data_IF_912425797570
#
_entry.id   IF_912425797570
#
_cell.length_a   1.000
_cell.length_b   1.000
_cell.length_c   1.000
_cell.angle_alpha   90.00
_cell.angle_beta   90.00
_cell.angle_gamma   90.00
#
_symmetry.space_group_name_H-M   'P 1'
#
loop_
_entity.id
_entity.type
_entity.pdbx_description
1 polymer ?
#
# COMPACT_ATOMS: atom_id res chain seq x y z
N UNK A 1 42.14 3.60 27.83
CA UNK A 1 42.34 2.23 28.11
C UNK A 1 42.23 0.93 27.33
N UNK A 2 42.23 0.34 27.08
CA UNK A 2 42.38 -0.80 26.17
C UNK A 2 42.02 -0.62 25.09
N UNK A 3 42.96 -0.50 23.86
CA UNK A 3 43.06 -1.08 22.48
C UNK A 3 42.19 -2.62 21.90
N UNK A 4 41.49 -2.81 20.73
CA UNK A 4 42.29 -3.89 20.19
C UNK A 4 41.98 -3.65 18.81
N UNK A 5 43.03 -3.70 17.96
CA UNK A 5 42.32 -3.26 16.41
C UNK A 5 42.89 -4.84 15.41
N UNK A 6 42.14 -5.76 14.94
CA UNK A 6 42.75 -6.85 14.52
C UNK A 6 42.60 -6.30 12.81
N UNK A 7 44.39 -6.21 12.47
CA UNK A 7 45.16 -6.95 11.42
C UNK A 7 44.88 -7.88 10.69
N UNK A 8 44.69 -7.88 9.18
CA UNK A 8 44.69 -9.03 8.46
C UNK A 8 44.97 -8.73 6.91
N UNK A 9 46.11 -8.60 6.87
CA UNK A 9 46.72 -8.71 4.78
C UNK A 9 47.85 -9.78 4.88
N UNK A 10 48.19 -10.46 3.32
CA UNK A 10 47.03 -10.84 2.10
C UNK A 10 48.02 -12.22 1.60
N UNK A 11 47.05 -12.83 0.37
CA UNK A 11 47.56 -13.91 0.42
C UNK A 11 48.72 -14.48 -0.80
N UNK A 12 49.07 -15.53 -1.20
CA UNK A 12 49.77 -15.96 -2.17
C UNK A 12 49.17 -16.98 -3.19
N UNK A 13 49.75 -17.12 -4.23
CA UNK A 13 49.23 -18.16 -5.38
C UNK A 13 50.05 -19.69 -5.77
N UNK A 14 49.23 -20.21 -7.15
CA UNK A 14 49.39 -21.15 -7.39
C UNK A 14 50.47 -21.75 -8.39
N UNK A 15 50.25 -23.59 -8.78
CA UNK A 15 50.31 -24.83 -8.99
C UNK A 15 51.96 -25.15 -9.38
N UNK A 16 52.06 -26.87 -9.59
CA UNK A 16 51.46 -27.10 -10.75
C UNK A 16 51.46 -28.33 -11.56
N UNK A 17 50.51 -29.22 -12.16
CA UNK A 17 50.11 -29.76 -13.44
C UNK A 17 50.42 -31.89 -13.04
N UNK A 18 49.18 -32.43 -13.59
CA UNK A 18 48.78 -33.28 -14.96
C UNK A 18 50.12 -34.88 -14.42
N UNK A 19 49.72 -35.75 -14.84
CA UNK A 19 49.91 -36.70 -15.90
C UNK A 19 48.79 -37.91 -16.13
N UNK A 20 48.95 -38.37 -17.15
CA UNK A 20 47.29 -38.89 -17.85
C UNK A 20 47.70 -40.44 -18.62
N UNK A 21 46.60 -41.38 -18.70
CA UNK A 21 46.45 -42.37 -19.66
C UNK A 21 46.61 -44.03 -18.93
N UNK A 22 46.04 -45.27 -19.13
CA UNK A 22 45.62 -45.10 -20.29
C UNK A 22 44.32 -46.55 -20.40
N UNK A 23 43.53 -47.00 -21.23
CA UNK A 23 42.86 -47.91 -21.88
C UNK A 23 43.40 -49.23 -21.95
N UNK A 24 42.54 -50.16 -21.84
CA UNK A 24 42.69 -51.74 -22.70
C UNK A 24 41.32 -52.52 -22.93
N UNK A 25 41.24 -52.55 -23.77
CA UNK A 25 40.16 -53.40 -25.05
C UNK A 25 40.41 -55.14 -24.50
N UNK A 26 39.07 -55.52 -24.30
CA UNK A 26 38.60 -56.68 -25.72
C UNK A 26 36.95 -57.05 -25.11
N UNK A 27 36.29 -58.08 -25.29
CA UNK A 27 35.33 -57.83 -26.52
C UNK A 27 33.99 -58.34 -26.57
N UNK A 28 33.30 -57.83 -27.50
CA UNK A 28 31.68 -57.92 -27.69
C UNK A 28 31.28 -59.89 -27.46
N UNK A 29 30.22 -60.03 -26.77
CA UNK A 29 28.43 -60.77 -26.98
C UNK A 29 27.52 -60.50 -26.75
N UNK A 30 26.93 -60.96 -27.81
CA UNK A 30 25.66 -60.56 -28.74
C UNK A 30 24.23 -60.69 -27.21
N UNK A 31 23.69 -59.59 -26.88
CA UNK A 31 22.63 -59.39 -26.28
C UNK A 31 21.44 -60.67 -26.20
N UNK A 32 20.84 -60.61 -24.61
CA UNK A 32 19.66 -61.08 -24.58
C UNK A 32 18.64 -60.11 -24.82
N UNK A 33 17.63 -60.78 -25.69
CA UNK A 33 16.51 -59.81 -25.81
C UNK A 33 15.24 -59.35 -24.60
N UNK A 34 14.97 -57.76 -24.96
CA UNK A 34 14.44 -57.20 -24.38
C UNK A 34 13.12 -57.71 -23.30
N UNK A 35 13.40 -57.60 -22.01
CA UNK A 35 12.82 -58.25 -20.60
C UNK A 35 11.59 -56.70 -20.56
N UNK A 36 10.26 -56.62 -20.50
CA UNK A 36 9.12 -55.84 -20.78
C UNK A 36 9.72 -54.92 -19.28
N UNK A 37 9.60 -53.07 -19.31
CA UNK A 37 9.78 -52.25 -18.64
C UNK A 37 9.16 -52.78 -17.06
N UNK A 38 9.60 -52.74 -16.12
CA UNK A 38 9.42 -53.15 -14.88
C UNK A 38 8.56 -51.95 -14.68
N UNK A 39 7.16 -51.48 -13.51
CA UNK A 39 6.52 -50.66 -13.36
C UNK A 39 7.62 -49.50 -13.49
N UNK A 40 7.16 -47.89 -13.80
CA UNK A 40 7.73 -47.11 -13.49
C UNK A 40 7.40 -46.64 -11.84
N UNK A 41 8.74 -46.00 -11.35
CA UNK A 41 8.03 -45.72 -9.99
C UNK A 41 7.36 -44.82 -10.28
N UNK A 42 6.24 -44.62 -10.05
CA UNK A 42 5.92 -43.14 -9.65
C UNK A 42 6.13 -42.50 -8.56
N UNK A 43 6.47 -41.75 -8.88
CA UNK A 43 7.03 -39.98 -8.71
C UNK A 43 6.20 -40.12 -7.25
N UNK A 44 6.49 -40.47 -6.00
CA UNK A 44 5.45 -40.80 -4.79
C UNK A 44 5.96 -38.66 -4.50
N UNK A 45 4.70 -38.11 -4.42
CA UNK A 45 3.99 -37.24 -3.63
C UNK A 45 4.98 -35.86 -3.87
N UNK A 46 4.41 -34.87 -5.07
CA UNK A 46 4.22 -33.48 -4.60
C UNK A 46 2.74 -33.76 -3.98
N UNK A 47 3.15 -32.81 -3.05
CA UNK A 47 2.06 -32.99 -1.80
C UNK A 47 1.24 -32.49 -2.88
N UNK A 48 -0.04 -32.22 -1.99
CA UNK A 48 -1.38 -31.93 -2.83
C UNK A 48 -1.76 -30.64 -2.68
N UNK A 49 -0.58 -29.78 -1.88
CA UNK A 49 -0.87 -27.96 -1.49
C UNK A 49 0.81 -27.91 -1.48
N UNK A 50 0.49 -26.61 -2.14
CA UNK A 50 2.28 -25.93 -2.26
C UNK A 50 1.82 -24.36 -2.01
N UNK A 51 2.39 -23.66 -0.98
CA UNK A 51 2.06 -22.17 -1.22
C UNK A 51 3.64 -21.69 -0.79
N UNK A 52 3.41 -20.38 -1.49
CA UNK A 52 5.26 -19.19 -1.76
C UNK A 52 4.87 -18.54 -0.80
N UNK A 53 5.56 -17.96 0.29
CA UNK A 53 5.63 -17.01 0.70
C UNK A 53 6.43 -15.83 -0.18
N UNK A 54 5.98 -14.42 -0.59
CA UNK A 54 7.16 -13.51 -1.27
C UNK A 54 6.99 -12.35 -0.33
N UNK A 55 8.22 -12.02 -0.05
CA UNK A 55 8.38 -11.16 0.88
C UNK A 55 9.88 -10.02 -0.05
N UNK A 56 8.79 -8.99 0.52
CA UNK A 56 9.35 -7.88 -0.62
C UNK A 56 9.71 -6.44 0.05
N UNK A 57 10.24 -5.58 -0.93
CA UNK A 57 10.19 -3.95 -0.05
C UNK A 57 9.71 -3.45 -0.86
N UNK A 58 8.22 -2.63 -0.32
CA UNK A 58 7.98 -1.10 -0.64
C UNK A 58 9.13 -0.12 -0.40
N UNK A 59 9.41 0.71 -1.59
CA UNK A 59 10.33 1.73 -1.27
C UNK A 59 8.98 3.03 -1.88
N UNK A 60 9.33 4.17 -1.05
CA UNK A 60 9.67 5.67 -1.34
C UNK A 60 10.30 6.46 -0.26
N UNK A 61 10.24 7.75 -0.65
CA UNK A 61 10.97 8.70 -0.69
C UNK A 61 10.48 10.28 -0.54
N UNK A 62 10.52 10.96 0.56
CA UNK A 62 10.37 12.32 0.81
C UNK A 62 10.99 13.17 1.02
N UNK A 63 11.06 14.30 0.50
CA UNK A 63 12.29 15.47 0.72
C UNK A 63 11.72 16.36 1.75
N UNK A 64 12.32 16.71 2.93
CA UNK A 64 11.98 17.47 3.50
C UNK A 64 12.50 18.92 3.94
N UNK A 65 11.89 19.40 3.66
CA UNK A 65 12.90 21.09 3.49
C UNK A 65 12.49 22.25 4.46
N UNK A 66 13.41 22.33 4.83
CA UNK A 66 13.36 23.50 6.57
C UNK A 66 14.31 24.36 6.16
N UNK A 67 13.27 25.89 6.17
CA UNK A 67 13.40 27.18 5.42
C UNK A 67 13.36 27.73 7.17
N UNK A 68 14.61 28.59 7.48
CA UNK A 68 14.90 29.42 8.65
C UNK A 68 15.31 28.37 10.06
N UNK A 69 16.47 27.86 9.33
CA UNK A 69 16.75 27.03 10.28
C UNK A 69 17.68 27.78 11.32
N UNK A 70 18.24 29.04 11.23
CA UNK A 70 18.58 29.73 12.52
C UNK A 70 17.70 30.31 13.51
N UNK A 71 16.16 30.01 13.21
CA UNK A 71 14.88 30.36 14.22
C UNK A 71 15.22 28.79 15.25
N UNK A 72 14.93 28.33 13.74
CA UNK A 72 15.14 26.27 14.69
C UNK A 72 15.79 26.14 15.58
N UNK A 73 17.22 26.83 15.67
CA UNK A 73 18.01 25.99 16.61
C UNK A 73 17.92 27.14 17.78
N UNK A 74 18.31 26.29 19.16
CA UNK A 74 18.03 27.18 19.92
C UNK A 74 16.44 26.67 20.76
N UNK A 75 15.66 25.51 20.10
CA UNK A 75 14.04 25.67 20.46
C UNK A 75 14.11 24.48 21.56
N UNK A 76 15.70 24.11 21.78
CA UNK A 76 15.77 23.06 22.83
C UNK A 76 16.03 22.01 22.73
N UNK A 77 17.22 20.70 23.70
CA UNK A 77 17.26 19.43 23.31
C UNK A 77 16.04 19.25 23.31
N UNK A 78 15.88 18.04 22.42
CA UNK A 78 14.50 16.90 22.79
C UNK A 78 13.75 18.10 21.72
N UNK A 79 13.74 18.79 21.53
CA UNK A 79 12.73 19.22 20.50
C UNK A 79 13.30 19.38 19.17
N UNK A 80 12.16 18.79 18.44
CA UNK A 80 11.87 18.83 16.93
C UNK A 80 10.93 19.27 15.63
N UNK A 81 11.64 19.68 14.64
CA UNK A 81 10.32 19.92 13.63
C UNK A 81 10.40 18.73 13.02
N UNK A 82 8.73 18.18 12.75
CA UNK A 82 8.21 17.30 12.07
C UNK A 82 8.22 17.75 10.66
N UNK A 83 8.48 17.13 9.34
CA UNK A 83 8.12 16.64 8.02
C UNK A 83 6.55 16.60 8.25
N UNK A 84 5.88 16.98 7.04
CA UNK A 84 4.20 16.18 7.02
C UNK A 84 4.47 15.11 6.75
N UNK A 85 3.82 14.16 6.66
CA UNK A 85 3.10 13.00 6.82
C UNK A 85 3.04 12.18 5.01
N UNK A 86 4.14 11.19 4.97
CA UNK A 86 4.10 10.68 3.25
C UNK A 86 3.47 8.78 3.85
N UNK A 87 3.10 8.55 2.46
CA UNK A 87 2.78 7.13 2.54
C UNK A 87 3.50 6.25 1.59
N UNK A 88 4.33 4.79 2.48
CA UNK A 88 5.01 3.96 2.16
C UNK A 88 4.70 2.78 2.87
N UNK A 89 4.47 1.75 1.93
CA UNK A 89 3.98 0.53 2.10
C UNK A 89 2.52 0.12 3.15
N UNK A 90 2.06 1.11 2.60
CA UNK A 90 0.66 1.12 3.63
C UNK A 90 0.74 2.20 5.08
N UNK A 91 1.72 2.45 5.05
CA UNK A 91 1.64 3.30 6.11
C UNK A 91 2.29 4.50 6.08
N UNK A 92 1.78 5.76 7.05
CA UNK A 92 2.09 6.88 7.16
C UNK A 92 3.63 6.85 7.87
N UNK A 93 4.33 8.15 7.46
CA UNK A 93 5.97 8.01 8.00
C UNK A 93 5.72 9.67 8.13
N UNK A 94 6.49 10.11 8.75
CA UNK A 94 7.26 11.52 9.11
C UNK A 94 8.65 11.64 9.59
N UNK A 95 9.21 12.45 8.87
CA UNK A 95 10.55 12.57 9.41
C UNK A 95 10.93 13.93 10.50
N UNK A 96 11.71 13.87 11.38
CA UNK A 96 11.79 14.62 12.49
C UNK A 96 13.25 15.10 12.74
N UNK A 97 13.35 16.19 12.49
CA UNK A 97 14.52 16.39 12.87
C UNK A 97 14.60 17.80 13.69
N UNK A 98 16.05 17.54 14.83
CA UNK A 98 16.36 18.15 16.13
C UNK A 98 17.52 18.63 16.04
N UNK A 99 17.45 20.05 16.02
CA UNK A 99 17.98 20.81 15.82
C UNK A 99 19.42 20.78 16.76
N UNK A 100 18.91 20.87 17.91
CA UNK A 100 19.19 20.99 19.70
C UNK A 100 20.06 19.57 19.79
N UNK A 101 19.74 18.20 19.15
CA UNK A 101 19.63 16.75 19.03
C UNK A 101 18.62 16.45 20.07
N UNK A 102 18.71 15.40 20.14
CA UNK A 102 17.41 14.31 20.72
C UNK A 102 17.44 14.47 22.38
N UNK A 103 19.16 14.19 22.28
CA UNK A 103 19.46 13.53 24.09
C UNK A 103 20.50 14.51 24.89
N UNK A 104 20.31 14.60 25.73
CA UNK A 104 21.30 16.27 26.54
C UNK A 104 22.86 15.32 26.53
N UNK A 105 23.02 14.43 26.65
CA UNK A 105 24.23 13.53 26.49
C UNK A 105 25.17 14.14 25.74
N UNK A 106 25.09 14.53 24.85
CA UNK A 106 25.87 15.17 23.43
C UNK A 106 26.05 16.98 23.63
N UNK A 107 25.53 17.30 24.62
CA UNK A 107 25.31 19.38 24.74
C UNK A 107 24.89 19.84 23.44
N UNK A 108 24.00 19.74 23.07
CA UNK A 108 23.52 20.48 21.76
C UNK A 108 24.88 20.50 21.04
N UNK A 109 25.72 18.87 20.75
CA UNK A 109 27.07 19.03 19.64
C UNK A 109 26.40 18.63 18.28
N UNK A 110 25.54 18.16 18.18
CA UNK A 110 25.34 17.44 16.96
C UNK A 110 23.52 17.78 16.95
N UNK A 111 23.60 17.68 15.51
CA UNK A 111 21.72 17.55 15.27
C UNK A 111 21.53 16.13 14.71
N UNK A 112 20.61 16.03 15.33
CA UNK A 112 19.82 14.83 14.92
C UNK A 112 18.57 14.34 14.06
N UNK A 113 18.33 13.28 13.27
CA UNK A 113 16.90 13.08 12.21
C UNK A 113 16.57 11.42 12.69
N UNK A 114 15.47 11.47 12.38
CA UNK A 114 14.53 9.98 12.61
C UNK A 114 13.60 10.13 11.65
N UNK A 115 13.16 9.15 11.14
CA UNK A 115 11.91 8.76 10.81
C UNK A 115 11.23 7.76 12.01
N UNK A 116 10.03 8.35 12.10
CA UNK A 116 8.34 8.22 12.88
C UNK A 116 7.98 7.41 11.76
N UNK A 117 7.19 6.46 12.53
CA UNK A 117 5.68 5.64 12.19
C UNK A 117 4.55 6.96 12.61
N UNK A 118 3.70 7.36 11.62
CA UNK A 118 2.58 8.29 11.81
C UNK A 118 1.67 7.31 11.75
N UNK A 119 1.27 6.60 11.22
CA UNK A 119 0.08 5.93 11.79
C UNK A 119 -0.04 4.55 12.39
N UNK A 120 -1.12 4.36 12.58
CA UNK A 120 -1.17 3.04 13.64
C UNK A 120 -0.81 1.69 12.77
N UNK A 121 -0.31 0.90 13.46
CA UNK A 121 1.29 -0.28 13.12
C UNK A 121 1.86 -1.35 14.25
N UNK A 122 2.02 -2.30 14.19
CA UNK A 122 2.51 -3.04 14.83
C UNK A 122 3.32 -3.89 14.25
N UNK A 123 4.65 -3.70 14.71
CA UNK A 123 5.90 -4.52 14.38
C UNK A 123 6.14 -4.65 12.89
N UNK A 124 5.84 -3.01 12.26
CA UNK A 124 6.17 -2.79 11.22
C UNK A 124 7.62 -2.54 10.91
N UNK A 125 7.90 -3.57 9.54
CA UNK A 125 9.52 -3.70 9.45
C UNK A 125 9.89 -2.29 8.59
N UNK A 126 10.97 -1.91 8.75
CA UNK A 126 11.11 -1.10 7.54
C UNK A 126 12.65 -1.00 6.94
N UNK A 127 13.38 -0.96 6.10
CA UNK A 127 14.17 0.37 5.87
C UNK A 127 14.37 1.35 5.61
N UNK A 128 15.27 2.40 6.55
CA UNK A 128 15.40 3.60 5.61
C UNK A 128 16.66 4.23 5.46
N UNK A 129 17.21 5.54 4.68
CA UNK A 129 17.93 6.14 4.42
C UNK A 129 17.67 7.71 4.65
N UNK A 130 18.71 8.36 5.53
CA UNK A 130 18.29 9.34 5.71
C UNK A 130 19.39 10.48 4.92
N UNK A 131 19.81 11.07 3.92
CA UNK A 131 20.37 12.02 3.55
C UNK A 131 20.55 13.76 3.41
N UNK A 132 21.66 14.17 3.78
CA UNK A 132 21.38 15.49 3.92
C UNK A 132 21.79 15.64 2.49
N UNK A 133 21.43 16.78 1.84
CA UNK A 133 21.68 17.39 0.78
C UNK A 133 22.30 18.47 0.54
N UNK A 134 23.81 18.42 0.34
CA UNK A 134 24.53 19.33 -0.76
C UNK A 134 23.52 20.15 -1.71
N UNK A 135 23.96 21.69 -1.70
CA UNK A 135 23.45 22.59 -1.73
C UNK A 135 24.50 23.42 -2.95
N UNK A 136 26.01 23.03 -2.59
CA UNK A 136 26.79 23.09 -3.68
C UNK A 136 26.70 23.39 -5.34
N UNK A 137 26.08 22.17 -5.34
CA UNK A 137 25.66 21.45 -6.68
C UNK A 137 26.93 20.39 -7.19
N UNK A 138 27.88 20.19 -6.42
CA UNK A 138 28.50 19.01 -6.49
C UNK A 138 27.85 17.50 -6.20
N UNK A 139 26.93 17.78 -5.59
CA UNK A 139 26.61 16.27 -5.57
C UNK A 139 27.29 15.50 -4.00
N UNK A 140 27.75 16.27 -3.33
CA UNK A 140 28.46 15.69 -2.20
C UNK A 140 27.54 15.34 -0.39
N UNK A 141 26.13 14.21 -0.77
CA UNK A 141 25.29 14.20 -0.16
C UNK A 141 25.91 13.66 1.23
N UNK A 142 25.63 13.95 1.89
CA UNK A 142 25.57 13.26 2.98
C UNK A 142 24.84 12.04 3.85
N UNK A 143 25.29 10.74 3.43
CA UNK A 143 23.72 9.35 3.35
C UNK A 143 24.53 8.60 4.48
N UNK A 144 22.82 7.76 4.87
CA UNK A 144 23.18 7.14 6.07
C UNK A 144 22.15 6.11 6.00
N UNK A 145 22.46 4.79 5.05
CA UNK A 145 21.82 4.25 4.35
C UNK A 145 21.52 2.34 5.04
N UNK A 146 20.50 1.98 5.13
CA UNK A 146 20.54 0.56 5.85
C UNK A 146 19.94 -0.61 4.53
N UNK A 147 20.02 0.50 3.08
CA UNK A 147 19.14 -0.96 2.28
C UNK A 147 20.64 -1.63 1.67
N UNK A 148 21.82 -1.73 2.40
CA UNK A 148 23.10 -2.16 1.65
C UNK A 148 23.58 -2.85 3.09
N UNK A 149 22.86 -3.15 4.04
CA UNK A 149 23.62 -3.88 5.40
C UNK A 149 23.51 -5.05 5.15
N UNK A 150 24.18 -5.88 5.26
CA UNK A 150 24.66 -7.07 5.83
C UNK A 150 23.02 -7.70 6.53
N UNK A 151 22.87 -9.12 5.46
CA UNK A 151 21.63 -9.98 6.04
C UNK A 151 21.95 -10.35 7.31
N UNK A 152 22.79 -9.77 8.65
CA UNK A 152 22.91 -10.59 10.13
C UNK A 152 22.15 -9.03 10.46
N UNK A 153 21.76 -7.57 10.28
CA UNK A 153 21.55 -6.68 10.72
C UNK A 153 19.95 -6.19 10.44
N UNK A 154 18.99 -6.86 9.29
CA UNK A 154 17.62 -7.08 9.50
C UNK A 154 17.57 -5.88 8.82
N UNK A 155 16.05 -5.55 8.78
CA UNK A 155 15.16 -3.93 8.29
C UNK A 155 14.95 -3.96 9.90
N UNK A 156 14.43 -2.59 10.40
CA UNK A 156 14.15 -2.04 12.23
C UNK A 156 12.48 -2.59 11.68
N UNK A 157 12.76 -2.70 13.13
CA UNK A 157 10.80 -3.07 13.75
C UNK A 157 10.27 -1.76 14.39
N UNK A 158 9.55 -1.27 13.84
CA UNK A 158 8.46 -0.19 14.58
C UNK A 158 7.36 -0.62 15.31
N UNK A 159 7.47 -0.72 16.51
CA UNK A 159 6.35 -1.30 17.33
C UNK A 159 4.64 -0.58 17.46
N UNK A 160 4.66 0.18 17.35
CA UNK A 160 3.84 1.15 17.21
C UNK A 160 3.59 2.67 16.94
N UNK A 161 2.41 3.33 16.80
CA UNK A 161 2.72 4.82 16.09
C UNK A 161 3.72 5.74 17.26
N UNK A 162 4.05 6.46 16.74
CA UNK A 162 5.29 7.40 17.26
C UNK A 162 6.85 6.50 17.50
N UNK A 163 6.60 5.47 17.30
CA UNK A 163 8.32 4.42 16.96
C UNK A 163 8.63 4.94 16.52
N UNK A 164 10.57 5.45 16.70
CA UNK A 164 11.16 6.08 15.20
C UNK A 164 12.81 5.59 15.76
N UNK A 165 13.25 5.59 14.21
CA UNK A 165 14.74 4.74 14.09
C UNK A 165 15.46 6.10 13.58
N UNK A 166 16.91 6.38 13.48
CA UNK A 166 17.51 7.15 13.22
C UNK A 166 18.72 7.25 13.86
N UNK A 167 19.47 8.71 13.86
CA UNK A 167 20.78 8.93 14.25
C UNK A 167 20.44 10.36 15.70
N UNK A 168 21.15 9.80 16.13
CA UNK A 168 20.93 10.50 17.80
C UNK A 168 22.41 11.77 16.83
N UNK A 169 23.43 11.62 16.86
CA UNK A 169 24.41 11.89 16.50
C UNK A 169 24.85 11.87 14.67
N UNK A 170 23.25 12.42 14.18
CA UNK A 170 23.15 12.33 12.16
C UNK A 170 25.06 13.29 12.05
N UNK A 171 24.88 14.53 12.43
CA UNK A 171 25.89 15.46 11.98
C UNK A 171 26.38 17.24 12.91
N UNK A 172 27.90 17.15 13.13
CA UNK A 172 27.93 17.60 14.05
C UNK A 172 27.38 19.34 13.76
N UNK A 173 27.10 20.09 14.66
CA UNK A 173 26.12 20.98 14.35
C UNK A 173 27.37 22.64 13.94
N UNK A 174 28.31 22.25 14.34
CA UNK A 174 29.22 23.29 14.24
C UNK A 174 29.93 23.53 12.48
N UNK A 175 30.08 21.75 12.15
CA UNK A 175 30.31 21.59 10.59
C UNK A 175 29.11 21.55 10.00
N UNK A 176 27.53 21.00 10.09
CA UNK A 176 26.62 21.77 9.67
C UNK A 176 26.19 23.01 9.29
N UNK A 177 26.70 24.02 10.15
CA UNK A 177 26.68 25.51 10.06
C UNK A 177 27.70 26.36 9.59
N UNK A 178 28.51 25.51 8.81
CA UNK A 178 29.64 25.88 7.64
C UNK A 178 29.78 25.48 6.47
N UNK A 179 29.21 24.66 6.06
CA UNK A 179 28.92 23.60 5.14
C UNK A 179 28.08 23.97 4.21
N UNK A 180 28.01 23.24 2.95
CA UNK A 180 27.38 23.37 1.66
C UNK A 180 26.31 22.51 2.07
N UNK A 181 25.77 22.01 2.85
CA UNK A 181 24.68 21.67 3.10
C UNK A 181 23.14 22.86 3.76
N UNK A 182 23.63 23.51 4.41
CA UNK A 182 23.27 24.86 4.37
C UNK A 182 22.60 25.49 3.97
N UNK A 183 22.48 26.39 2.85
CA UNK A 183 22.37 27.64 2.30
C UNK A 183 21.44 28.31 2.27
N UNK A 184 21.14 29.70 2.62
CA UNK A 184 19.80 30.82 2.42
C UNK A 184 19.18 30.52 3.55
N UNK A 185 19.81 29.65 4.46
CA UNK A 185 19.24 29.55 6.05
C UNK A 185 18.03 28.67 5.75
N UNK A 186 18.55 27.54 4.73
CA UNK A 186 17.94 26.58 4.35
C UNK A 186 18.45 24.72 4.32
N UNK A 187 17.91 23.88 5.01
CA UNK A 187 18.66 22.37 4.73
C UNK A 187 17.55 21.92 4.01
N UNK A 188 17.87 21.10 3.38
CA UNK A 188 16.97 19.36 2.53
C UNK A 188 17.50 18.39 2.83
N UNK A 189 16.40 17.78 3.70
CA UNK A 189 16.50 15.91 3.97
C UNK A 189 15.80 15.62 2.85
N UNK A 190 16.66 14.53 2.36
CA UNK A 190 15.43 13.70 1.59
C UNK A 190 15.58 12.13 1.93
N UNK A 191 14.75 11.78 2.61
CA UNK A 191 14.39 10.14 3.49
C UNK A 191 13.51 9.44 2.53
N UNK A 192 14.37 8.20 2.56
CA UNK A 192 13.71 6.64 1.59
C UNK A 192 13.40 5.66 2.55
N UNK A 193 12.19 5.27 2.24
CA UNK A 193 12.05 4.32 3.45
C UNK A 193 11.78 2.99 2.86
N UNK A 194 12.36 1.62 2.66
CA UNK A 194 11.62 0.31 2.26
C UNK A 194 10.91 0.05 3.02
N UNK A 195 9.12 -0.47 2.90
CA UNK A 195 8.44 -1.15 4.21
C UNK A 195 8.95 -2.74 3.24
N UNK A 196 8.89 -4.01 4.82
CA UNK A 196 8.72 -5.23 4.14
C UNK A 196 7.38 -5.87 4.20
N UNK A 197 7.12 -6.29 2.92
CA UNK A 197 5.66 -6.39 2.88
C UNK A 197 5.44 -7.92 2.32
N UNK A 198 4.86 -8.79 3.04
CA UNK A 198 4.97 -9.91 2.82
C UNK A 198 3.19 -10.40 2.11
N UNK A 199 3.27 -11.10 1.12
CA UNK A 199 2.16 -11.54 0.64
C UNK A 199 2.44 -13.08 0.68
N UNK A 200 1.12 -14.15 0.69
CA UNK A 200 1.44 -15.86 0.60
C UNK A 200 0.63 -15.54 -1.05
N UNK A 201 1.51 -16.05 -1.85
CA UNK A 201 0.68 -16.32 -3.12
C UNK A 201 0.05 -17.92 -3.04
N UNK A 202 -1.13 -17.49 -2.75
CA UNK A 202 -1.77 -18.74 -2.89
C UNK A 202 -2.16 -19.46 -4.39
N UNK A 203 -1.86 -20.32 -4.87
CA UNK A 203 -1.78 -20.97 -6.17
C UNK A 203 -3.70 -20.86 -6.37
N UNK A 204 -3.75 -19.30 -6.95
CA UNK A 204 -5.52 -19.16 -7.49
C UNK A 204 -5.87 -20.24 -7.77
N UNK A 205 -6.90 -21.22 -7.82
CA UNK A 205 -7.58 -22.16 -8.39
C UNK A 205 -8.36 -20.96 -9.16
N UNK A 206 -7.64 -21.40 -11.12
CA UNK A 206 -8.11 -20.74 -12.25
C UNK A 206 -8.84 -19.54 -12.04
N UNK A 207 -7.87 -18.15 -12.33
CA UNK A 207 -8.68 -17.27 -12.55
C UNK A 207 -9.86 -17.39 -13.57
N UNK A 208 -11.02 -17.50 -12.83
CA UNK A 208 -12.52 -17.31 -13.70
C UNK A 208 -12.27 -16.00 -14.20
N UNK A 209 -12.46 -15.24 -15.65
CA UNK A 209 -12.91 -13.91 -16.20
C UNK A 209 -14.35 -14.02 -15.50
N UNK A 210 -14.60 -13.18 -14.36
CA UNK A 210 -16.28 -12.85 -14.39
C UNK A 210 -16.40 -11.53 -14.93
N UNK A 211 -17.11 -11.54 -16.04
CA UNK A 211 -17.42 -10.19 -17.06
C UNK A 211 -17.88 -9.42 -15.87
N UNK A 212 -17.82 -7.56 -16.17
CA UNK A 212 -18.76 -7.30 -15.60
C UNK A 212 -19.97 -7.10 -15.53
N UNK A 213 -20.51 -6.35 -14.31
CA UNK A 213 -22.32 -6.59 -13.95
C UNK A 213 -22.70 -5.43 -15.26
N UNK A 214 -23.98 -6.36 -15.95
CA UNK A 214 -24.69 -5.79 -16.55
C UNK A 214 -25.83 -5.67 -16.28
N UNK A 215 -25.93 -5.42 -14.65
CA UNK A 215 -27.27 -5.48 -13.94
C UNK A 215 -28.11 -4.14 -14.06
N UNK A 216 -27.55 -3.35 -13.42
CA UNK A 216 -27.71 -1.62 -14.18
C UNK A 216 -28.29 -1.70 -15.71
N UNK A 217 -27.80 -1.82 -16.75
CA UNK A 217 -28.44 -2.43 -18.11
C UNK A 217 -29.97 -3.25 -17.88
N UNK A 218 -29.95 -4.09 -17.09
CA UNK A 218 -31.47 -4.92 -17.04
C UNK A 218 -32.13 -4.15 -16.41
N UNK A 219 -31.86 -3.46 -15.11
CA UNK A 219 -32.69 -3.02 -14.21
C UNK A 219 -33.02 -1.35 -15.16
N UNK A 220 -32.18 -0.78 -15.95
CA UNK A 220 -32.55 0.47 -17.26
C UNK A 220 -33.58 -0.07 -17.50
N UNK A 221 -33.33 -1.03 -18.65
CA UNK A 221 -34.50 -2.12 -19.48
C UNK A 221 -35.67 -2.40 -19.11
N UNK A 222 -36.00 -2.53 -17.75
CA UNK A 222 -36.78 -2.77 -17.07
C UNK A 222 -38.11 -1.53 -17.20
N UNK A 223 -36.99 -0.24 -16.59
CA UNK A 223 -37.68 0.99 -17.04
C UNK A 223 -38.24 1.48 -17.87
N UNK A 224 -37.14 1.50 -19.21
CA UNK A 224 -36.97 2.02 -20.44
C UNK A 224 -38.58 1.24 -21.28
N UNK A 225 -38.53 -0.52 -21.15
CA UNK A 225 -39.88 -1.05 -21.44
C UNK A 225 -40.74 -1.28 -20.76
N UNK A 226 -41.04 -0.24 -19.48
CA UNK A 226 -41.55 0.10 -18.70
C UNK A 226 -42.97 -1.76 -18.19
N UNK A 227 -41.83 -2.55 -17.70
CA UNK A 227 -42.21 -3.75 -17.56
C UNK A 227 -41.94 -3.90 -16.23
N UNK A 228 -43.32 -4.26 -15.54
CA UNK A 228 -43.50 -4.98 -14.26
C UNK A 228 -43.97 -3.63 -13.26
N UNK A 229 -44.00 -2.46 -13.93
CA UNK A 229 -44.22 -1.48 -13.09
C UNK A 229 -45.30 -1.46 -12.21
N UNK A 230 -45.38 -0.90 -11.09
CA UNK A 230 -46.07 -0.65 -9.85
C UNK A 230 -46.38 0.01 -9.11
N UNK A 231 -45.81 1.55 -9.84
CA UNK A 231 -46.21 2.97 -9.01
C UNK A 231 -45.92 3.35 -10.38
N UNK A 232 -47.52 5.12 -10.25
CA UNK A 232 -47.13 5.91 -11.09
C UNK A 232 -46.86 7.29 -9.90
N UNK A 233 -45.48 8.30 -10.66
CA UNK A 233 -45.51 9.25 -10.10
C UNK A 233 -45.90 10.29 -10.82
N UNK A 234 -46.65 11.04 -10.32
CA UNK A 234 -47.34 12.41 -11.17
C UNK A 234 -46.24 13.74 -10.84
N UNK A 235 -45.35 14.28 -11.61
CA UNK A 235 -44.75 15.22 -10.98
C UNK A 235 -44.88 16.75 -12.56
N UNK A 236 -45.69 17.49 -11.79
CA UNK A 236 -45.92 18.52 -12.52
C UNK A 236 -47.32 18.49 -13.53
N UNK A 237 -47.78 17.19 -13.47
CA UNK A 237 -49.08 16.66 -14.05
C UNK A 237 -48.31 15.58 -15.23
N UNK A 238 -46.95 15.62 -15.63
CA UNK A 238 -46.54 14.69 -16.08
C UNK A 238 -46.04 12.80 -15.09
N UNK A 239 -46.87 12.14 -16.00
CA UNK A 239 -46.70 10.41 -15.08
C UNK A 239 -45.34 9.96 -15.84
N UNK A 240 -44.60 9.20 -14.64
CA UNK A 240 -43.98 8.50 -14.97
C UNK A 240 -44.28 7.23 -14.03
N UNK A 241 -44.07 6.28 -15.09
CA UNK A 241 -43.90 4.66 -14.46
C UNK A 241 -42.89 4.36 -14.16
N UNK A 242 -42.95 3.40 -12.88
CA UNK A 242 -41.67 3.15 -12.14
C UNK A 242 -42.10 1.81 -11.46
N UNK A 243 -40.42 1.67 -10.42
CA UNK A 243 -41.04 0.36 -9.47
C UNK A 243 -40.66 1.07 -8.26
N UNK A 244 -41.60 0.63 -7.49
CA UNK A 244 -41.56 0.63 -5.99
C UNK A 244 -40.37 0.39 -5.25
N UNK A 245 -39.78 -0.96 -5.19
CA UNK A 245 -38.20 -1.49 -4.60
C UNK A 245 -37.72 -0.85 -5.45
N UNK A 246 -37.12 -0.20 -6.37
CA UNK A 246 -35.74 -0.38 -6.77
C UNK A 246 -36.06 1.32 -6.46
N UNK A 247 -36.71 2.40 -6.58
CA UNK A 247 -36.88 3.64 -5.99
C UNK A 247 -36.66 3.53 -4.21
N UNK A 248 -37.46 2.63 -3.45
CA UNK A 248 -37.03 2.67 -2.09
C UNK A 248 -36.44 1.92 -1.44
N UNK A 249 -35.03 1.34 -2.48
CA UNK A 249 -33.44 0.54 -2.08
C UNK A 249 -32.70 1.84 -2.59
N UNK A 250 -33.44 2.46 -3.41
CA UNK A 250 -31.72 3.68 -3.70
C UNK A 250 -32.62 5.62 -3.18
N UNK A 251 -33.87 5.50 -2.36
CA UNK A 251 -33.67 6.62 -1.93
C UNK A 251 -35.06 6.58 -0.49
N UNK A 252 -34.91 7.12 0.10
CA UNK A 252 -35.17 7.01 1.59
C UNK A 252 -36.37 7.33 1.86
N UNK A 253 -36.69 8.37 1.33
CA UNK A 253 -38.05 9.59 0.61
C UNK A 253 -39.05 8.82 0.03
N UNK A 254 -38.33 7.91 -0.96
CA UNK A 254 -39.74 6.97 -1.67
C UNK A 254 -39.54 5.76 -1.03
N UNK A 255 -38.70 5.26 0.22
CA UNK A 255 -38.94 4.29 0.85
C UNK A 255 -40.21 4.54 2.08
N UNK A 256 -40.14 5.89 2.51
CA UNK A 256 -40.77 6.41 3.75
C UNK A 256 -42.41 6.12 3.05
N UNK A 257 -42.17 6.98 1.45
CA UNK A 257 -43.50 7.49 1.00
C UNK A 257 -44.61 6.09 0.66
N UNK A 258 -43.56 5.16 0.34
CA UNK A 258 -44.21 3.61 -0.42
C UNK A 258 -44.98 2.84 1.23
N UNK A 259 -43.55 2.42 1.89
CA UNK A 259 -44.04 1.71 3.20
C UNK A 259 -44.21 2.44 4.38
N UNK A 260 -44.05 3.25 4.93
CA UNK A 260 -44.16 4.39 6.11
C UNK A 260 -46.02 4.73 5.96
N UNK A 261 -46.04 4.93 4.81
CA UNK A 261 -47.89 6.05 5.28
C UNK A 261 -48.70 4.50 4.75
N UNK A 262 -48.39 2.86 4.82
CA UNK A 262 -49.33 1.79 4.70
C UNK A 262 -49.61 1.25 6.80
N UNK A 263 -48.71 2.38 7.44
CA UNK A 263 -48.98 1.38 8.57
C UNK A 263 -50.43 1.81 9.97
N UNK A 264 -50.91 3.08 9.06
CA UNK A 264 -51.90 3.66 9.84
C UNK A 264 -53.38 3.25 9.25
N UNK A 265 -53.71 2.50 9.36
CA UNK A 265 -54.97 1.89 9.87
C UNK A 265 -55.98 2.73 8.65
N UNK A 266 -56.18 1.58 7.25
CA UNK A 266 -57.25 1.45 7.09
C UNK A 266 -57.11 0.44 6.05
N UNK A 267 -58.02 -0.40 6.47
CA UNK A 267 -58.54 -1.72 5.27
C UNK A 267 -59.24 -0.91 4.06
N UNK A 268 -58.38 -0.32 3.30
CA UNK A 268 -59.03 0.03 1.98
C UNK A 268 -59.19 -1.88 1.65
N UNK A 269 -60.85 -2.30 1.47
CA UNK A 269 -61.36 -2.95 0.53
C UNK A 269 -60.57 -3.47 -0.72
N UNK A 270 -60.66 -4.39 -0.49
CA UNK A 270 -59.90 -5.01 -2.32
C UNK A 270 -60.76 -4.41 -3.04
N UNK A 271 -60.28 -3.42 -3.54
CA UNK A 271 -60.20 -2.95 -5.13
C UNK A 271 -59.44 -4.14 -6.18
N UNK A 272 -60.58 -5.00 -6.41
CA UNK A 272 -59.83 -5.72 -7.80
C UNK A 272 -59.83 -5.02 -9.14
N UNK A 273 -59.07 -3.42 -8.95
CA UNK A 273 -59.12 -3.36 -9.88
C UNK A 273 -57.10 -3.04 -10.41
N UNK A 274 -57.13 -3.16 -11.47
CA UNK A 274 -55.49 -3.20 -11.60
C UNK A 274 -55.22 -2.11 -12.02
N UNK A 275 -55.61 -0.94 -11.20
CA UNK A 275 -54.94 0.93 -11.11
C UNK A 275 -53.69 0.67 -10.29
N UNK A 276 -52.57 1.11 -11.16
CA UNK A 276 -51.14 1.80 -10.26
C UNK A 276 -51.65 2.42 -9.20
N UNK A 277 -51.12 2.40 -8.37
CA UNK A 277 -51.32 3.75 -7.20
C UNK A 277 -50.32 4.67 -7.93
N UNK A 278 -50.60 5.99 -7.50
CA UNK A 278 -50.40 6.98 -8.16
C UNK A 278 -49.85 8.29 -6.86
N UNK A 279 -48.39 8.90 -6.96
CA UNK A 279 -47.98 9.67 -6.09
C UNK A 279 -47.71 10.86 -6.78
N UNK A 280 -47.55 11.82 -6.25
CA UNK A 280 -48.07 13.26 -6.52
C UNK A 280 -46.35 14.32 -6.14
N UNK A 281 -45.51 14.54 -7.07
CA UNK A 281 -44.35 15.08 -6.47
C UNK A 281 -44.34 16.75 -6.80
N UNK A 282 -44.33 17.44 -5.89
CA UNK A 282 -44.72 19.04 -6.25
C UNK A 282 -43.85 19.76 -6.29
N UNK A 283 -42.51 18.70 -5.49
CA UNK A 283 -41.12 19.81 -5.22
C UNK A 283 -40.17 19.87 -6.50
N UNK A 284 -40.46 18.99 -7.94
CA UNK A 284 -39.70 19.45 -8.61
C UNK A 284 -40.27 19.35 -9.90
N UNK A 285 -39.60 19.51 -11.12
CA UNK A 285 -39.82 20.10 -12.48
C UNK A 285 -39.83 18.50 -13.08
N UNK A 286 -40.37 18.37 -14.15
CA UNK A 286 -41.03 17.15 -14.99
C UNK A 286 -39.32 16.81 -15.48
N UNK A 287 -39.32 17.60 -16.01
CA UNK A 287 -37.49 17.41 -16.98
C UNK A 287 -36.06 17.09 -15.92
N UNK A 288 -36.46 17.49 -14.98
CA UNK A 288 -35.27 17.02 -13.92
C UNK A 288 -35.84 15.67 -13.43
N UNK A 289 -36.75 15.52 -13.12
CA UNK A 289 -37.13 14.04 -12.63
C UNK A 289 -37.19 13.15 -13.91
N UNK A 290 -37.67 13.63 -14.78
CA UNK A 290 -36.82 12.59 -16.22
C UNK A 290 -35.41 12.48 -16.43
N UNK A 291 -35.21 13.27 -16.38
CA UNK A 291 -33.08 13.54 -16.06
C UNK A 291 -32.44 12.43 -14.84
N UNK A 292 -33.52 12.24 -13.75
CA UNK A 292 -32.71 11.25 -12.85
C UNK A 292 -32.91 9.72 -13.03
N UNK A 293 -34.48 10.21 -13.45
CA UNK A 293 -34.44 8.42 -14.06
C UNK A 293 -33.59 8.26 -15.33
N UNK A 294 -33.72 9.12 -16.63
CA UNK A 294 -32.39 8.88 -17.51
C UNK A 294 -31.31 8.18 -17.00
N UNK A 295 -30.20 9.18 -16.02
CA UNK A 295 -29.54 9.07 -16.00
C UNK A 295 -28.99 7.47 -14.85
N UNK A 296 -30.45 6.83 -14.77
CA UNK A 296 -30.33 5.60 -14.26
C UNK A 296 -30.00 5.98 -12.40
N UNK A 297 -30.31 7.69 -12.22
CA UNK A 297 -30.21 7.27 -10.85
C UNK A 297 -30.99 6.54 -10.12
N UNK A 298 -31.62 6.16 -9.82
CA UNK A 298 -32.61 4.77 -9.28
C UNK A 298 -32.35 3.21 -9.84
N UNK A 299 -31.51 3.32 -10.73
CA UNK A 299 -31.38 2.02 -11.70
C UNK A 299 -30.39 1.79 -12.01
#
# INVERSE_FOLDING_TARGET
MDEDAGDASPPPAPPPLAHAHAHAHHPHAPAPAPQPPAPSQRDMSSSPTSSRSVTETVNGSHRFVIQGYSLAKGMGVGKHIASETFSVGGFQWAVYFYPDGKNPEDNSAYVSVFIALASEGTDVRALFELTLLDQSGKGKHKVHSHFDRSLESGPYTLKYRGSMWGYKRFFRRTALETSDFLKDDCLKINCTVGVVVSTIDYSRPHSIQVPDSDIGYHFGSLLDNEEGVDVILNVGGERFHAHKLVLAARSHVFRSQFFDDESDGEKSEVDESDELREFFIDDMEPKVFKAMLATRFFY
#
